data_IF_674766653033
#
_entry.id   IF_674766653033
#
_cell.length_a   1.000
_cell.length_b   1.000
_cell.length_c   1.000
_cell.angle_alpha   90.00
_cell.angle_beta   90.00
_cell.angle_gamma   90.00
#
_symmetry.space_group_name_H-M   'P 1'
#
loop_
_entity.id
_entity.type
_entity.pdbx_description
1 polymer ?
#
# COMPACT_ATOMS: atom_id res chain seq x y z
N UNK A 1 10.13 15.51 33.79
CA UNK A 1 8.86 15.20 33.57
C UNK A 1 8.43 15.22 32.79
N UNK A 2 7.83 13.43 31.95
CA UNK A 2 7.59 13.22 30.80
C UNK A 2 6.49 14.08 30.46
N UNK A 3 6.64 14.37 29.28
CA UNK A 3 5.51 15.35 28.35
C UNK A 3 4.44 14.67 28.09
N UNK A 4 3.07 15.13 28.60
CA UNK A 4 2.27 14.38 28.77
C UNK A 4 1.75 13.89 26.97
N UNK A 5 1.63 14.62 26.06
CA UNK A 5 1.84 14.33 24.81
C UNK A 5 2.98 13.19 24.35
N UNK A 6 3.51 12.70 25.36
CA UNK A 6 4.16 11.43 24.67
C UNK A 6 3.70 10.59 25.20
N UNK A 7 3.21 10.69 26.45
CA UNK A 7 2.74 9.61 27.03
C UNK A 7 1.18 9.37 26.49
N UNK A 8 0.33 10.33 26.25
CA UNK A 8 -0.75 10.06 25.00
C UNK A 8 -0.67 8.93 23.67
N UNK A 9 0.58 9.74 23.53
CA UNK A 9 0.95 9.25 22.34
C UNK A 9 1.14 7.41 22.10
N UNK A 10 2.17 6.93 23.06
CA UNK A 10 2.56 5.38 23.49
C UNK A 10 1.14 4.96 23.74
N UNK A 11 0.13 5.85 24.61
CA UNK A 11 -1.32 4.94 25.18
C UNK A 11 -2.05 4.45 23.80
N UNK A 12 -1.99 5.75 22.65
CA UNK A 12 -2.70 5.40 21.46
C UNK A 12 -2.12 4.22 20.80
N UNK A 13 -0.86 4.23 20.37
CA UNK A 13 -0.09 2.62 19.90
C UNK A 13 -0.83 1.77 20.89
N UNK A 14 -0.75 1.56 22.00
CA UNK A 14 -1.21 0.27 23.20
C UNK A 14 -2.62 0.49 22.83
N UNK A 15 -3.36 0.95 22.74
CA UNK A 15 -5.03 1.02 22.20
C UNK A 15 -5.60 0.18 20.75
N UNK A 16 -4.48 0.93 20.02
CA UNK A 16 -4.47 0.58 18.64
C UNK A 16 -3.85 -0.65 18.63
N UNK A 17 -3.13 -1.31 18.69
CA UNK A 17 -2.48 -2.01 18.80
C UNK A 17 -3.47 -3.58 19.46
N UNK A 18 -4.14 -3.45 20.27
CA UNK A 18 -5.21 -4.49 20.31
C UNK A 18 -5.70 -5.11 18.68
N UNK A 19 -6.31 -4.12 18.56
CA UNK A 19 -7.11 -4.61 16.84
C UNK A 19 -5.84 -5.24 15.62
N UNK A 20 -4.62 -4.19 15.88
CA UNK A 20 -3.89 -4.90 14.99
C UNK A 20 -3.78 -6.44 14.12
N UNK A 21 -3.28 -6.60 13.37
CA UNK A 21 -3.32 -7.89 13.18
C UNK A 21 -2.02 -8.85 13.54
N UNK A 22 -1.36 -8.54 13.37
CA UNK A 22 -0.32 -9.05 14.23
C UNK A 22 -0.53 -9.01 15.99
N UNK A 23 -1.67 -8.61 16.64
CA UNK A 23 -2.13 -8.04 18.41
C UNK A 23 -1.12 -6.94 18.82
N UNK A 24 -1.52 -7.01 20.07
CA UNK A 24 -1.24 -5.98 20.93
C UNK A 24 0.42 -5.74 21.27
N UNK A 25 0.79 -7.59 21.38
CA UNK A 25 2.23 -7.65 21.99
C UNK A 25 3.22 -6.98 20.76
N UNK A 26 3.00 -7.39 19.69
CA UNK A 26 3.84 -6.97 18.44
C UNK A 26 4.29 -5.35 18.84
N UNK A 27 3.07 -4.37 18.45
CA UNK A 27 2.78 -3.51 18.48
C UNK A 27 3.30 -2.62 19.66
N UNK A 28 3.52 -3.02 21.00
CA UNK A 28 3.85 -2.83 21.74
C UNK A 28 5.80 -2.81 21.88
N UNK A 29 6.05 -4.11 21.28
CA UNK A 29 7.44 -4.04 21.55
C UNK A 29 7.90 -3.14 20.57
N UNK A 30 7.41 -2.96 18.98
CA UNK A 30 8.02 -2.28 18.35
C UNK A 30 7.75 -0.82 18.35
N UNK A 31 6.88 -0.08 19.35
CA UNK A 31 6.65 1.16 20.13
C UNK A 31 7.40 1.53 21.03
N UNK A 32 7.78 0.95 22.01
CA UNK A 32 9.01 0.35 23.24
C UNK A 32 10.49 0.98 22.67
N UNK A 33 10.65 0.20 21.48
CA UNK A 33 11.72 0.20 20.93
C UNK A 33 11.99 1.60 20.38
N UNK A 34 11.20 1.75 19.38
CA UNK A 34 10.92 3.37 18.55
C UNK A 34 10.96 4.65 19.83
N UNK A 35 10.20 4.02 21.06
CA UNK A 35 10.23 5.38 22.17
C UNK A 35 11.45 5.52 22.86
N UNK A 36 11.95 4.26 23.16
CA UNK A 36 13.43 3.86 23.56
C UNK A 36 14.80 5.13 23.02
N UNK A 37 14.80 4.88 21.95
CA UNK A 37 15.64 5.52 21.13
C UNK A 37 15.52 6.99 20.81
N UNK A 38 14.50 7.57 21.19
CA UNK A 38 14.29 8.87 21.50
C UNK A 38 14.42 9.58 22.53
N UNK A 39 14.51 8.88 24.00
CA UNK A 39 14.96 8.97 25.32
C UNK A 39 15.02 10.34 25.82
N UNK A 40 16.39 10.28 25.15
CA UNK A 40 17.71 11.15 25.60
C UNK A 40 17.47 13.05 24.43
N UNK A 41 16.23 12.77 23.76
CA UNK A 41 16.01 13.98 22.64
C UNK A 41 15.28 15.13 23.73
N UNK A 42 16.32 16.05 23.58
CA UNK A 42 16.08 17.19 24.73
C UNK A 42 15.28 18.62 23.69
N UNK A 43 15.77 18.50 22.13
CA UNK A 43 14.96 19.80 21.34
C UNK A 43 13.70 19.71 21.44
N UNK A 44 12.80 20.78 21.82
CA UNK A 44 11.65 20.76 21.78
C UNK A 44 10.99 20.60 20.68
N UNK A 45 11.19 21.54 19.98
CA UNK A 45 11.41 21.52 18.11
C UNK A 45 11.30 19.83 17.39
N UNK A 46 12.62 19.33 18.05
CA UNK A 46 12.53 17.58 17.46
C UNK A 46 11.83 17.14 18.29
N UNK A 47 11.20 16.90 19.53
CA UNK A 47 10.04 16.20 20.01
C UNK A 47 8.83 16.69 19.38
N UNK A 48 8.45 17.62 19.03
CA UNK A 48 6.84 17.76 18.19
C UNK A 48 7.11 17.08 16.87
N UNK A 49 8.67 17.09 16.42
CA UNK A 49 8.10 16.37 14.68
C UNK A 49 8.38 14.45 15.35
N UNK A 50 9.12 14.16 16.02
CA UNK A 50 8.81 12.60 16.57
C UNK A 50 7.45 12.58 16.93
N UNK A 51 6.52 13.36 17.96
CA UNK A 51 5.56 12.90 18.04
C UNK A 51 4.41 13.20 16.57
N UNK A 52 4.63 14.10 16.16
CA UNK A 52 3.70 14.46 14.78
C UNK A 52 3.75 13.16 14.16
N UNK A 53 5.04 12.87 13.52
CA UNK A 53 5.58 11.50 13.03
C UNK A 53 4.58 10.24 13.82
N UNK A 54 4.78 9.82 15.01
CA UNK A 54 4.35 8.79 15.76
C UNK A 54 2.45 9.08 15.46
N UNK A 55 1.97 10.25 15.46
CA UNK A 55 0.80 10.28 15.17
C UNK A 55 -0.14 9.81 13.92
N UNK A 56 1.25 10.40 13.11
CA UNK A 56 0.91 9.46 11.45
C UNK A 56 0.54 8.23 11.71
N UNK A 57 1.56 7.52 12.34
CA UNK A 57 2.01 6.15 12.16
C UNK A 57 0.60 5.58 13.20
N UNK A 58 0.07 5.59 14.01
CA UNK A 58 -1.26 5.40 14.45
C UNK A 58 -2.09 5.46 13.09
N UNK A 59 -2.54 6.63 12.64
CA UNK A 59 -3.26 6.56 11.65
C UNK A 59 -3.00 5.43 10.55
N UNK A 60 -1.90 5.02 10.06
CA UNK A 60 -0.99 4.18 9.35
C UNK A 60 -2.20 2.85 10.15
N UNK A 61 -1.54 2.73 11.40
CA UNK A 61 -2.02 0.96 12.71
C UNK A 61 -3.66 1.00 11.91
N UNK A 62 -4.61 1.78 11.88
CA UNK A 62 -5.95 2.36 12.33
C UNK A 62 -5.84 2.03 10.38
N UNK A 63 -5.28 2.22 9.30
CA UNK A 63 -5.90 1.70 8.39
C UNK A 63 -5.43 0.37 7.81
N UNK A 64 -4.59 -0.29 8.35
CA UNK A 64 -3.94 -1.32 8.09
C UNK A 64 -4.96 -2.38 8.92
N UNK A 65 -6.03 -1.84 10.19
CA UNK A 65 -6.82 -2.71 10.59
C UNK A 65 -8.19 -2.83 9.98
N UNK A 66 -8.04 -1.14 9.25
CA UNK A 66 -9.45 -1.17 8.44
C UNK A 66 -9.41 -1.99 7.29
N UNK A 67 -8.70 -1.70 6.67
CA UNK A 67 -8.14 -3.08 5.49
C UNK A 67 -8.11 -4.74 6.12
N UNK A 68 -7.83 -5.03 7.11
CA UNK A 68 -8.52 -6.59 7.29
C UNK A 68 -9.49 -6.84 7.47
N UNK A 69 -10.18 -5.77 8.71
CA UNK A 69 -11.97 -5.88 8.41
C UNK A 69 -12.36 -6.07 7.24
N UNK A 70 -12.25 -4.50 6.05
CA UNK A 70 -12.88 -4.97 4.96
C UNK A 70 -12.79 -6.18 3.92
N UNK A 71 -11.58 -6.62 4.07
CA UNK A 71 -11.57 -8.13 3.44
C UNK A 71 -12.11 -9.05 3.69
N UNK A 72 -12.25 -9.12 5.68
CA UNK A 72 -13.17 -10.12 6.06
C UNK A 72 -14.83 -10.00 5.56
N UNK A 73 -14.77 -9.26 5.42
CA UNK A 73 -16.39 -8.76 5.20
C UNK A 73 -16.64 -9.24 3.45
N UNK A 74 -15.64 -8.18 2.92
CA UNK A 74 -16.15 -9.07 1.48
C UNK A 74 -15.94 -10.08 1.15
N UNK A 75 -14.73 -10.61 1.95
CA UNK A 75 -14.98 -12.44 1.77
C UNK A 75 -16.52 -13.10 2.35
N UNK A 76 -16.90 -12.93 3.26
CA UNK A 76 -17.93 -13.10 3.69
C UNK A 76 -19.47 -13.11 3.32
N UNK A 77 -19.34 -11.41 2.75
CA UNK A 77 -20.78 -10.92 2.05
C UNK A 77 -20.75 -10.80 0.65
N UNK A 78 -19.54 -10.97 0.09
CA UNK A 78 -19.53 -10.51 -1.21
C UNK A 78 -20.25 -11.82 -2.36
N UNK A 79 -21.31 -12.01 -2.97
CA UNK A 79 -21.46 -13.20 -3.79
C UNK A 79 -20.67 -13.49 -4.82
N UNK A 80 -20.45 -14.87 -4.81
CA UNK A 80 -19.73 -16.04 -6.02
C UNK A 80 -20.21 -14.56 -7.32
N UNK A 81 -21.33 -14.89 -7.45
CA UNK A 81 -21.56 -14.50 -9.13
C UNK A 81 -21.03 -12.82 -9.29
N UNK A 82 -20.56 -11.77 -8.11
CA UNK A 82 -20.49 -10.66 -8.47
C UNK A 82 -18.73 -10.63 -8.07
N UNK A 83 -18.05 -11.52 -7.43
CA UNK A 83 -16.45 -12.17 -7.35
C UNK A 83 -16.39 -12.01 -8.90
N UNK A 84 -17.02 -13.06 -9.46
CA UNK A 84 -16.85 -13.94 -11.29
C UNK A 84 -16.79 -12.98 -12.15
N UNK A 85 -17.95 -12.09 -11.89
CA UNK A 85 -18.33 -10.70 -12.79
C UNK A 85 -16.94 -9.76 -12.48
N UNK A 86 -16.24 -9.23 -11.64
CA UNK A 86 -15.54 -8.70 -10.69
C UNK A 86 -14.25 -9.14 -11.91
N UNK A 87 -13.87 -10.48 -12.06
CA UNK A 87 -13.01 -11.26 -12.37
C UNK A 87 -12.56 -11.19 -13.82
N UNK A 88 -13.88 -11.05 -14.20
CA UNK A 88 -14.26 -11.45 -15.82
C UNK A 88 -13.65 -10.01 -16.37
N UNK A 89 -14.30 -9.13 -16.01
CA UNK A 89 -13.82 -7.74 -16.43
C UNK A 89 -12.24 -7.32 -16.13
N UNK A 90 -11.75 -8.08 -15.10
CA UNK A 90 -10.41 -7.51 -15.14
C UNK A 90 -9.76 -8.40 -16.01
N UNK A 91 -9.56 -9.66 -16.69
CA UNK A 91 -9.36 -11.07 -17.45
C UNK A 91 -9.80 -10.13 -18.72
N UNK A 92 -10.91 -9.82 -19.24
CA UNK A 92 -11.16 -8.88 -20.62
C UNK A 92 -10.15 -7.81 -20.72
N UNK A 93 -10.03 -6.87 -19.76
CA UNK A 93 -9.51 -5.69 -19.74
C UNK A 93 -7.86 -6.38 -20.30
N UNK A 94 -7.14 -7.05 -19.34
CA UNK A 94 -5.95 -7.63 -19.56
C UNK A 94 -6.15 -8.15 -20.95
N UNK A 95 -7.01 -9.09 -21.42
CA UNK A 95 -6.65 -9.62 -22.98
C UNK A 95 -6.59 -8.40 -24.02
N UNK A 96 -8.08 -7.57 -23.50
CA UNK A 96 -7.62 -6.41 -24.88
C UNK A 96 -6.48 -5.70 -24.79
N UNK A 97 -5.71 -5.01 -23.84
CA UNK A 97 -4.59 -4.91 -23.68
C UNK A 97 -3.43 -5.47 -24.11
N UNK A 98 -3.35 -6.98 -24.36
CA UNK A 98 -2.27 -7.84 -24.93
C UNK A 98 -2.70 -7.79 -26.43
N UNK A 99 -3.79 -8.00 -27.00
CA UNK A 99 -4.22 -7.53 -28.37
C UNK A 99 -4.14 -6.62 -28.80
N UNK A 100 -4.16 -5.47 -28.11
CA UNK A 100 -3.56 -3.82 -28.55
C UNK A 100 -1.77 -3.90 -28.63
N UNK A 101 -1.27 -4.63 -28.12
CA UNK A 101 0.05 -4.46 -28.63
C UNK A 101 0.72 -5.73 -29.28
N UNK A 102 -0.24 -6.50 -29.57
CA UNK A 102 0.37 -7.19 -31.31
C UNK A 102 -0.20 -6.39 -32.61
N UNK A 103 -1.00 -5.45 -32.37
CA UNK A 103 -1.13 -4.52 -33.58
C UNK A 103 -0.21 -3.43 -33.53
N UNK A 104 0.54 -3.25 -32.80
CA UNK A 104 1.81 -2.48 -33.00
C UNK A 104 2.96 -3.14 -33.24
N UNK A 105 3.03 -4.46 -32.90
CA UNK A 105 4.34 -5.16 -33.15
C UNK A 105 4.64 -5.22 -35.11
N UNK A 106 3.10 -5.45 -35.88
CA UNK A 106 3.05 -5.86 -37.07
C UNK A 106 3.48 -4.82 -38.21
N UNK A 107 3.78 -3.95 -37.65
CA UNK A 107 3.78 -1.96 -38.19
C UNK A 107 5.26 -2.01 -39.68
N UNK A 108 6.31 -2.39 -39.01
CA UNK A 108 7.64 -2.32 -39.31
C UNK A 108 8.66 -3.41 -40.14
N UNK A 109 7.80 -4.43 -41.36
CA UNK A 109 8.52 -4.59 -42.14
C UNK A 109 8.00 -4.45 -44.08
N UNK A 110 8.33 -3.18 -43.96
CA UNK A 110 8.16 -2.79 -45.13
C UNK A 110 9.59 -2.66 -46.12
N UNK A 111 9.80 -3.88 -46.76
CA UNK A 111 10.95 -3.74 -47.53
C UNK A 111 11.66 -3.02 -48.75
N UNK A 112 12.74 -2.50 -48.02
CA UNK A 112 13.53 -1.80 -49.39
C UNK A 112 14.06 -2.99 -50.07
N UNK A 113 13.22 -3.08 -51.46
CA UNK A 113 13.55 -3.61 -52.81
C UNK A 113 14.27 -2.46 -53.49
N UNK A 114 15.81 -2.94 -53.67
CA UNK A 114 16.09 -2.34 -54.75
C UNK A 114 15.74 -2.82 -56.44
N UNK A 115 15.54 -2.51 -57.17
CA UNK A 115 16.00 -2.79 -58.29
C UNK A 115 16.15 -2.07 -59.83
N UNK A 116 17.32 -2.06 -59.86
CA UNK A 116 18.77 -1.53 -61.14
C UNK A 116 17.79 -1.87 -61.81
N UNK A 117 18.48 -1.33 -63.43
CA UNK A 117 18.82 -1.96 -64.71
C UNK A 117 16.81 -1.58 -65.38
N UNK A 118 17.16 -0.84 -66.21
CA UNK A 118 17.27 -1.50 -67.72
C UNK A 118 16.52 -0.91 -68.59
N UNK A 119 16.86 0.28 -69.94
CA UNK A 119 16.63 -0.03 -71.45
C UNK A 119 15.20 -0.07 -72.01
N UNK A 120 14.49 1.00 -72.21
CA UNK A 120 15.18 1.54 -73.91
C UNK A 120 14.17 2.91 -74.13
#
# INVERSE_FOLDING_TARGET
MMDGKVRDLYKRFLYVGRDYPLGLSYVREKTKTAFFRNKDLQDPVAIKKAIKKGRWMVRELIGVIQLKKYRTLNSRYTPEELQDALRSIEFERTLRELEGDQTSASGTTGTTEHNHDGNK
#
